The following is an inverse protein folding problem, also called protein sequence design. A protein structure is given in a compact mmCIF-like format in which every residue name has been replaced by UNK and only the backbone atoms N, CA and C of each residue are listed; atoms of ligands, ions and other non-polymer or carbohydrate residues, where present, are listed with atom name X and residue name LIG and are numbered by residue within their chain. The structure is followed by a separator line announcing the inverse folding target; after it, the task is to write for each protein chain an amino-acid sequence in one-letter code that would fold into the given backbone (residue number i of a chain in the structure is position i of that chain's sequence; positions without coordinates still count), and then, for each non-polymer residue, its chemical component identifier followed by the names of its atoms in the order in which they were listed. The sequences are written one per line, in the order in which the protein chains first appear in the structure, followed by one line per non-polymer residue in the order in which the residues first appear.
data_IF_355684714291
#
_entry.id   IF_355684714291
#
_cell.length_a   1.000
_cell.length_b   1.000
_cell.length_c   1.000
_cell.angle_alpha   90.00
_cell.angle_beta   90.00
_cell.angle_gamma   90.00
#
_symmetry.space_group_name_H-M   'P 1'
#
loop_
_entity.id
_entity.type
_entity.pdbx_description
1 polymer ?
#
# COMPACT_ATOMS: atom_id res chain seq x y z
N UNK A 1 1.22 26.84 -45.61
CA UNK A 1 1.10 26.98 -44.47
C UNK A 1 0.14 26.28 -43.78
N UNK A 2 -0.98 26.07 -44.66
CA UNK A 2 -2.01 25.57 -43.81
C UNK A 2 -1.89 23.67 -42.89
N UNK A 3 -0.85 23.28 -44.17
CA UNK A 3 -0.59 21.93 -44.23
C UNK A 3 0.16 21.44 -42.68
N UNK A 4 0.92 22.54 -42.71
CA UNK A 4 1.94 22.32 -40.98
C UNK A 4 0.93 23.03 -39.69
N UNK A 5 0.33 23.76 -39.83
CA UNK A 5 -0.93 23.81 -38.69
C UNK A 5 -1.71 22.71 -38.31
N UNK A 6 -1.94 21.89 -39.67
CA UNK A 6 -2.86 20.54 -39.37
C UNK A 6 -2.24 19.92 -38.72
N UNK A 7 -0.51 19.31 -39.25
CA UNK A 7 -0.45 18.11 -38.97
C UNK A 7 0.03 18.65 -37.42
N UNK A 8 0.58 20.46 -36.29
CA UNK A 8 0.45 20.44 -34.86
C UNK A 8 -0.66 20.19 -34.35
N UNK A 9 -1.88 20.36 -35.32
CA UNK A 9 -3.19 20.45 -34.33
C UNK A 9 -3.68 18.81 -33.98
N UNK A 10 -3.04 18.15 -35.11
CA UNK A 10 -3.11 16.33 -34.76
C UNK A 10 -2.05 16.08 -34.03
N UNK A 11 -1.12 16.52 -34.14
CA UNK A 11 -0.14 15.67 -32.79
C UNK A 11 -0.53 16.43 -31.15
N UNK A 12 -0.92 17.45 -31.17
CA UNK A 12 -1.44 18.04 -29.84
C UNK A 12 -2.69 17.21 -29.49
N UNK A 13 -3.40 17.13 -30.27
CA UNK A 13 -4.85 15.93 -30.42
C UNK A 13 -4.42 14.83 -29.56
N UNK A 14 -3.68 13.92 -30.31
CA UNK A 14 -2.77 12.78 -29.97
C UNK A 14 -2.23 12.76 -28.51
N UNK A 15 -1.24 13.58 -28.81
CA UNK A 15 -0.66 14.11 -26.98
C UNK A 15 -2.08 13.65 -25.94
N UNK A 16 -2.71 14.90 -25.95
CA UNK A 16 -4.16 15.20 -25.63
C UNK A 16 -5.12 13.85 -25.02
N UNK A 17 -5.22 12.91 -26.66
CA UNK A 17 -5.83 11.95 -26.36
C UNK A 17 -5.57 10.43 -25.79
N UNK A 18 -4.37 10.62 -25.68
CA UNK A 18 -3.05 10.47 -24.94
C UNK A 18 -3.33 9.58 -23.84
N UNK A 19 -4.50 9.47 -23.50
CA UNK A 19 -5.49 8.34 -22.60
C UNK A 19 -4.26 7.17 -22.98
N UNK A 20 -3.51 6.65 -23.14
CA UNK A 20 -2.53 5.83 -22.39
C UNK A 20 -3.32 5.08 -21.14
N UNK A 21 -3.43 3.13 -21.35
CA UNK A 21 -3.40 2.94 -19.68
C UNK A 21 -3.32 3.86 -18.57
N UNK A 22 -4.18 3.92 -17.75
CA UNK A 22 -4.19 4.97 -16.66
C UNK A 22 -2.59 4.92 -15.99
N UNK A 23 -1.94 6.00 -15.75
CA UNK A 23 -0.59 6.07 -15.05
C UNK A 23 -1.18 5.73 -13.39
N UNK A 24 -0.26 5.24 -12.80
CA UNK A 24 -0.87 5.35 -11.28
C UNK A 24 -0.34 6.78 -10.74
N UNK A 25 -1.05 7.26 -9.83
CA UNK A 25 -1.48 8.13 -9.27
C UNK A 25 -0.35 8.31 -8.11
N UNK A 26 0.71 8.97 -8.16
CA UNK A 26 1.35 9.50 -6.80
C UNK A 26 0.45 9.85 -5.73
N UNK A 27 1.08 9.34 -4.37
CA UNK A 27 0.04 9.35 -3.02
C UNK A 27 0.43 10.73 -2.36
N UNK A 28 -0.54 11.67 -1.64
CA UNK A 28 0.01 13.06 -0.73
C UNK A 28 0.51 12.79 -0.22
N UNK A 29 1.22 11.63 0.64
CA UNK A 29 1.63 11.61 1.73
C UNK A 29 2.28 9.77 1.55
N UNK A 30 3.51 9.41 1.92
CA UNK A 30 4.37 8.81 2.46
C UNK A 30 5.35 8.77 3.86
N UNK A 31 4.58 7.11 4.23
CA UNK A 31 5.30 7.17 5.81
C UNK A 31 6.09 6.08 5.76
N UNK A 32 7.15 6.57 5.68
CA UNK A 32 8.69 5.31 5.77
C UNK A 32 8.42 4.91 6.91
N UNK A 33 9.53 3.51 7.09
CA UNK A 33 9.62 2.91 8.22
C UNK A 33 10.54 3.68 9.03
N UNK A 34 10.57 4.44 9.17
CA UNK A 34 10.96 5.38 10.39
C UNK A 34 10.12 5.69 11.27
N UNK A 35 9.00 6.34 10.05
CA UNK A 35 7.73 6.52 11.00
C UNK A 35 6.84 4.87 11.87
N UNK A 36 6.42 4.14 10.36
CA UNK A 36 5.87 3.02 10.70
C UNK A 36 6.47 1.67 12.08
N UNK A 37 7.36 1.90 12.43
CA UNK A 37 8.33 1.28 12.79
C UNK A 37 8.02 1.23 14.37
N UNK A 38 7.25 2.46 15.21
CA UNK A 38 6.92 2.49 15.96
C UNK A 38 5.86 1.77 16.87
N UNK A 39 4.25 1.46 15.99
CA UNK A 39 3.69 1.08 16.02
C UNK A 39 3.66 -0.09 16.12
N UNK A 40 2.47 -0.20 17.39
CA UNK A 40 2.54 -1.71 18.43
C UNK A 40 2.27 -2.79 17.94
N UNK A 41 2.93 -3.70 17.93
CA UNK A 41 3.27 -4.88 17.40
C UNK A 41 2.07 -6.12 18.16
N UNK A 42 1.53 -7.17 17.34
CA UNK A 42 1.72 -7.80 18.06
C UNK A 42 2.50 -9.29 17.67
N UNK A 43 3.02 -10.00 18.75
CA UNK A 43 3.90 -11.23 18.65
C UNK A 43 3.36 -12.38 19.07
N UNK A 44 2.30 -12.66 19.83
CA UNK A 44 2.45 -13.59 20.06
C UNK A 44 2.69 -14.21 21.48
N UNK A 45 3.17 -13.17 22.49
CA UNK A 45 3.93 -13.34 23.65
C UNK A 45 2.95 -13.15 24.84
N UNK A 46 2.58 -13.45 25.91
CA UNK A 46 1.71 -13.16 26.93
C UNK A 46 2.81 -12.52 27.66
N UNK A 47 2.27 -11.40 28.24
CA UNK A 47 3.00 -10.60 29.52
C UNK A 47 3.45 -10.97 30.56
N UNK A 48 5.02 -10.80 30.86
CA UNK A 48 5.79 -10.91 31.67
C UNK A 48 6.74 -12.20 31.31
N UNK A 49 6.81 -12.35 30.21
CA UNK A 49 7.56 -13.52 29.23
C UNK A 49 8.31 -12.77 28.21
N UNK A 50 9.28 -12.97 28.55
CA UNK A 50 10.93 -12.55 27.96
C UNK A 50 11.15 -12.89 27.13
N UNK A 51 10.78 -14.04 26.53
CA UNK A 51 11.75 -14.88 25.55
C UNK A 51 11.81 -14.47 24.24
N UNK A 52 13.24 -14.65 24.84
CA UNK A 52 13.93 -14.29 23.03
C UNK A 52 13.83 -15.01 22.00
N UNK A 53 13.52 -16.59 21.83
CA UNK A 53 13.24 -17.61 21.08
C UNK A 53 12.05 -17.33 20.49
N UNK A 54 11.59 -16.67 19.24
CA UNK A 54 10.86 -16.66 18.32
C UNK A 54 10.28 -17.59 17.38
N UNK A 55 9.33 -18.46 17.18
CA UNK A 55 8.99 -18.47 16.38
C UNK A 55 7.70 -18.69 15.54
N UNK A 56 7.61 -18.61 14.00
CA UNK A 56 6.84 -18.25 13.36
C UNK A 56 5.71 -18.47 13.98
N UNK A 57 4.27 -17.62 13.79
CA UNK A 57 2.71 -17.71 14.43
C UNK A 57 1.83 -17.85 12.97
N UNK A 58 2.48 -17.67 11.70
CA UNK A 58 1.68 -18.82 10.55
C UNK A 58 0.15 -17.86 10.98
N UNK A 59 -0.50 -17.04 11.09
CA UNK A 59 -1.34 -16.29 11.13
C UNK A 59 -2.12 -16.77 10.00
N UNK A 60 -3.49 -16.72 10.02
CA UNK A 60 -4.37 -17.41 8.39
C UNK A 60 -5.19 -16.19 8.46
N UNK A 61 -6.21 -15.69 9.57
CA UNK A 61 -7.33 -14.80 9.80
C UNK A 61 -7.23 -13.71 11.27
N UNK A 62 -7.44 -12.76 10.70
CA UNK A 62 -7.92 -11.74 12.33
C UNK A 62 -9.22 -11.64 12.12
N UNK A 63 -9.80 -11.77 12.89
CA UNK A 63 -11.28 -11.18 13.04
C UNK A 63 -11.49 -10.27 14.16
N UNK A 64 -12.68 -9.34 14.37
CA UNK A 64 -12.93 -8.46 15.23
C UNK A 64 -14.42 -8.86 15.70
N UNK A 65 -14.59 -9.51 16.86
CA UNK A 65 -15.96 -10.01 17.78
C UNK A 65 -15.77 -9.18 18.67
N UNK A 66 -17.31 -8.58 19.20
CA UNK A 66 -17.41 -7.22 20.24
C UNK A 66 -16.39 -6.28 20.59
N UNK A 67 -15.14 -6.80 21.68
CA UNK A 67 -14.40 -5.51 21.43
C UNK A 67 -12.86 -6.59 22.04
N UNK A 68 -13.07 -7.77 21.06
CA UNK A 68 -11.59 -8.52 21.18
C UNK A 68 -10.97 -9.10 19.95
N UNK A 69 -9.64 -8.91 19.33
CA UNK A 69 -9.26 -9.57 17.86
C UNK A 69 -8.80 -10.84 18.11
N UNK A 70 -9.40 -11.24 17.62
CA UNK A 70 -9.23 -12.85 17.41
C UNK A 70 -8.01 -13.20 16.20
N UNK A 71 -7.05 -13.63 16.54
CA UNK A 71 -6.08 -14.34 15.46
C UNK A 71 -5.84 -16.05 15.54
N UNK A 72 -6.03 -16.57 14.47
CA UNK A 72 -6.17 -17.28 14.00
C UNK A 72 -5.04 -18.14 13.65
N UNK A 73 -4.50 -18.83 13.94
CA UNK A 73 -2.51 -19.23 13.73
C UNK A 73 -2.17 -20.82 13.93
N UNK A 74 -1.16 -21.77 13.41
CA UNK A 74 -1.01 -22.91 13.72
C UNK A 74 0.07 -23.30 14.91
#
# INVERSE_FOLDING_TARGET
TMRSEALLLYFTLLQIAGAGFPEDSEPISISHSNYTKQYPAFVGHKPGRNNTQRHKLDIQLIMIMNRTLYIAAR
#
